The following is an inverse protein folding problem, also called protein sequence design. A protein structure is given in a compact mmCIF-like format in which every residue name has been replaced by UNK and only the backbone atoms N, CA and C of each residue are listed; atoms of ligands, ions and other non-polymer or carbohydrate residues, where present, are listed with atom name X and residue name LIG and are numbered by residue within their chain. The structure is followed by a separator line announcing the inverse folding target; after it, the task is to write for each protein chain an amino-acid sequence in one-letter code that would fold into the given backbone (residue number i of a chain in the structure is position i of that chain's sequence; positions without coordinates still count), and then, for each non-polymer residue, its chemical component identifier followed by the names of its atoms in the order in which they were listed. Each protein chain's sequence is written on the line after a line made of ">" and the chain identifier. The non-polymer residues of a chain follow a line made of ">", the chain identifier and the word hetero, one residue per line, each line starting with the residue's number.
data_IF_088592986383
#
_entry.id   IF_088592986383
#
_cell.length_a   1.000
_cell.length_b   1.000
_cell.length_c   1.000
_cell.angle_alpha   90.00
_cell.angle_beta   90.00
_cell.angle_gamma   90.00
#
_symmetry.space_group_name_H-M   'P 1'
#
loop_
_entity.id
_entity.type
_entity.pdbx_description
1 polymer ?
#
# COMPACT_ATOMS: atom_id res chain seq x y z
N UNK A 1 8.92 -5.95 -28.71
CA UNK A 1 7.79 -5.18 -29.67
C UNK A 1 8.64 -5.22 -30.69
N UNK A 2 7.71 -4.46 -31.41
CA UNK A 2 7.74 -4.35 -33.35
C UNK A 2 9.10 -3.04 -33.26
N UNK A 3 9.58 -2.94 -34.45
CA UNK A 3 11.09 -2.04 -35.27
C UNK A 3 10.08 -0.48 -35.16
N UNK A 4 8.73 -0.31 -34.70
CA UNK A 4 8.09 0.77 -34.58
C UNK A 4 7.46 1.30 -32.84
N UNK A 5 8.34 0.35 -32.03
CA UNK A 5 8.09 0.59 -30.82
C UNK A 5 6.55 0.26 -30.02
N UNK A 6 5.70 -0.89 -30.85
CA UNK A 6 4.53 -1.46 -30.74
C UNK A 6 4.57 -2.76 -29.76
N UNK A 7 3.74 -2.89 -28.91
CA UNK A 7 3.78 -4.31 -27.90
C UNK A 7 2.97 -5.26 -29.36
N UNK A 8 3.79 -6.01 -29.51
CA UNK A 8 3.32 -7.67 -30.67
C UNK A 8 2.99 -9.29 -29.97
N UNK A 9 3.39 -8.93 -28.47
CA UNK A 9 3.22 -9.69 -27.68
C UNK A 9 3.94 -9.62 -26.08
N UNK A 10 3.44 -10.59 -24.91
CA UNK A 10 3.84 -11.06 -23.76
C UNK A 10 4.63 -12.65 -23.34
N UNK A 11 5.55 -12.49 -23.37
CA UNK A 11 5.97 -14.03 -22.84
C UNK A 11 5.50 -14.47 -21.62
N UNK A 12 5.26 -15.72 -21.14
CA UNK A 12 4.78 -15.99 -19.75
C UNK A 12 5.05 -17.10 -19.41
N UNK A 13 5.53 -17.50 -18.29
CA UNK A 13 5.85 -18.89 -17.81
C UNK A 13 4.40 -19.43 -17.20
N UNK A 14 4.19 -21.38 -17.16
CA UNK A 14 3.28 -21.51 -16.68
C UNK A 14 3.67 -21.59 -15.22
N UNK A 15 2.71 -21.32 -14.05
CA UNK A 15 2.91 -21.69 -12.51
C UNK A 15 2.23 -22.99 -12.03
N UNK A 16 2.39 -23.58 -11.42
CA UNK A 16 2.27 -24.52 -10.37
C UNK A 16 1.67 -23.88 -8.70
N UNK A 17 0.78 -24.47 -7.98
CA UNK A 17 0.51 -23.87 -6.79
C UNK A 17 0.93 -25.02 -5.94
N UNK A 18 1.93 -23.90 -4.83
CA UNK A 18 2.58 -24.73 -3.78
C UNK A 18 1.78 -24.30 -2.44
N UNK A 19 3.07 -24.99 -1.80
CA UNK A 19 1.84 -24.20 -0.33
C UNK A 19 1.50 -23.20 -0.17
N UNK A 20 0.60 -23.07 0.66
CA UNK A 20 0.01 -21.68 1.50
C UNK A 20 0.71 -21.14 2.24
N UNK A 21 0.60 -19.44 1.63
CA UNK A 21 1.25 -17.89 2.73
C UNK A 21 0.62 -17.93 3.40
N UNK A 22 1.60 -17.08 4.20
CA UNK A 22 0.44 -16.73 5.55
C UNK A 22 -1.16 -15.99 5.59
N UNK A 23 -1.06 -15.47 3.97
CA UNK A 23 -2.41 -15.36 3.76
C UNK A 23 -3.83 -16.19 3.56
N UNK A 24 -3.07 -17.55 3.49
CA UNK A 24 -3.80 -18.98 3.12
C UNK A 24 -3.77 -18.85 1.95
N UNK A 25 -3.21 -17.99 0.57
CA UNK A 25 -2.91 -18.01 -0.61
C UNK A 25 -2.09 -18.75 -1.13
N UNK A 26 -1.93 -20.02 -1.83
CA UNK A 26 -1.08 -20.73 -2.36
C UNK A 26 -0.36 -20.00 -3.65
N UNK A 27 1.23 -20.09 -2.59
CA UNK A 27 2.17 -19.15 -4.02
C UNK A 27 2.07 -19.86 -5.22
N UNK A 28 2.35 -19.10 -6.35
CA UNK A 28 2.77 -19.45 -7.39
C UNK A 28 4.57 -19.99 -7.91
N UNK A 29 4.72 -21.01 -8.23
CA UNK A 29 5.69 -22.13 -8.81
C UNK A 29 5.71 -21.96 -10.06
N UNK A 30 7.15 -21.38 -10.27
CA UNK A 30 7.34 -20.93 -11.82
C UNK A 30 7.47 -23.08 -12.34
N UNK A 31 7.02 -23.59 -13.73
CA UNK A 31 7.23 -24.25 -14.36
C UNK A 31 8.72 -24.34 -15.23
N UNK A 32 9.53 -24.70 -15.18
CA UNK A 32 11.07 -24.69 -16.08
C UNK A 32 10.35 -25.18 -16.99
N UNK A 33 10.79 -24.32 -18.16
CA UNK A 33 10.82 -24.77 -19.91
C UNK A 33 9.32 -24.64 -20.29
N UNK A 34 8.40 -24.34 -19.06
CA UNK A 34 7.05 -24.04 -19.93
C UNK A 34 6.70 -22.40 -20.54
N UNK A 35 7.26 -21.87 -21.29
CA UNK A 35 7.53 -20.34 -21.67
C UNK A 35 6.85 -20.28 -22.95
N UNK A 36 5.81 -20.02 -23.01
CA UNK A 36 5.27 -19.36 -24.13
C UNK A 36 4.65 -17.54 -24.35
N UNK A 37 4.34 -17.51 -25.63
CA UNK A 37 4.25 -15.79 -26.07
C UNK A 37 2.35 -16.33 -26.39
N UNK A 38 1.63 -15.04 -25.62
CA UNK A 38 -0.07 -14.51 -26.01
C UNK A 38 0.47 -13.40 -26.90
N UNK A 39 0.29 -13.56 -27.90
CA UNK A 39 0.37 -12.32 -28.96
C UNK A 39 -1.22 -11.36 -27.99
N UNK A 40 -0.87 -10.23 -27.78
CA UNK A 40 -1.43 -8.89 -27.51
C UNK A 40 -0.55 -7.25 -28.31
N UNK A 41 -1.36 -6.74 -28.69
CA UNK A 41 -1.12 -5.29 -29.10
C UNK A 41 -0.85 -4.44 -28.00
N UNK A 42 -1.44 -4.72 -26.97
CA UNK A 42 -1.65 -4.06 -25.61
C UNK A 42 -1.28 -4.75 -24.55
N UNK A 43 -0.91 -4.26 -23.25
CA UNK A 43 -0.80 -4.36 -21.70
C UNK A 43 -0.89 -3.59 -21.03
N UNK A 44 -1.82 -3.61 -19.97
CA UNK A 44 -2.54 -2.89 -19.28
C UNK A 44 -1.84 -3.92 -17.39
N UNK A 45 -0.45 -3.29 -16.83
CA UNK A 45 -0.50 -3.29 -15.55
C UNK A 45 -1.19 -3.24 -14.42
N UNK A 46 -1.95 -4.14 -13.66
CA UNK A 46 -3.62 -3.97 -12.75
C UNK A 46 -2.24 -4.74 -11.85
N UNK A 47 -0.90 -5.28 -10.81
CA UNK A 47 -0.18 -5.84 -10.28
C UNK A 47 -0.91 -5.25 -8.75
N UNK A 48 -0.97 -3.77 -8.76
CA UNK A 48 -1.52 -3.16 -7.22
C UNK A 48 -0.88 -1.67 -7.22
N UNK A 49 -0.79 -0.68 -6.45
CA UNK A 49 -0.07 0.44 -5.83
C UNK A 49 0.38 0.28 -5.12
N UNK A 50 1.68 1.01 -4.96
CA UNK A 50 2.46 1.47 -3.76
C UNK A 50 2.28 2.61 -2.97
N UNK A 51 2.70 3.21 -2.13
CA UNK A 51 2.78 4.37 -1.23
C UNK A 51 3.73 5.56 -2.17
N UNK A 52 2.81 6.86 -2.57
CA UNK A 52 3.63 7.06 -3.02
C UNK A 52 4.96 8.12 -2.66
N UNK A 53 6.41 8.02 -3.33
CA UNK A 53 7.34 7.79 -1.92
C UNK A 53 7.81 9.57 -1.76
N UNK A 54 7.44 10.26 -2.70
CA UNK A 54 7.35 12.03 -2.36
C UNK A 54 6.50 12.27 -1.22
N UNK A 55 5.37 11.50 -0.87
CA UNK A 55 4.65 12.16 -0.19
C UNK A 55 5.48 11.53 1.62
N UNK A 56 5.46 10.72 1.52
CA UNK A 56 6.47 10.33 2.64
C UNK A 56 7.54 11.05 2.99
N UNK A 57 8.22 11.25 1.75
CA UNK A 57 9.57 12.57 1.85
C UNK A 57 9.24 13.40 2.17
N UNK A 58 7.84 14.41 2.28
CA UNK A 58 7.66 15.82 2.27
C UNK A 58 7.29 15.62 3.71
N UNK A 59 6.53 14.76 4.33
CA UNK A 59 6.15 14.90 5.87
C UNK A 59 7.29 14.34 6.49
N UNK A 60 8.02 15.55 6.76
CA UNK A 60 9.47 15.40 7.50
C UNK A 60 9.15 15.34 8.95
N UNK A 61 9.63 14.10 9.23
CA UNK A 61 9.44 13.98 11.09
C UNK A 61 8.36 12.78 11.23
N UNK A 62 7.76 12.17 10.16
CA UNK A 62 6.76 11.29 10.23
C UNK A 62 7.59 9.77 9.95
N UNK A 63 7.65 9.04 10.43
CA UNK A 63 8.06 7.69 10.19
C UNK A 63 7.12 6.48 9.48
N UNK A 64 7.93 6.15 8.78
CA UNK A 64 7.66 5.37 7.45
C UNK A 64 7.87 3.95 8.07
N UNK A 65 6.87 2.90 7.69
CA UNK A 65 7.09 1.08 7.47
C UNK A 65 8.46 0.98 6.48
N UNK A 66 8.72 -0.48 6.13
CA UNK A 66 9.60 -1.20 4.94
C UNK A 66 8.41 -0.53 3.59
N UNK A 67 7.61 -0.63 3.40
CA UNK A 67 6.98 -0.52 2.54
C UNK A 67 6.30 1.07 1.98
N UNK A 68 7.12 2.04 2.74
CA UNK A 68 6.26 3.53 2.34
C UNK A 68 5.54 4.10 2.94
N UNK A 69 4.61 3.46 4.20
CA UNK A 69 3.61 3.82 4.68
C UNK A 69 3.59 4.08 6.03
N UNK A 70 3.05 5.04 6.34
CA UNK A 70 3.01 6.09 7.73
C UNK A 70 2.91 5.13 8.95
N UNK A 71 3.66 5.05 9.55
CA UNK A 71 3.23 4.83 10.97
C UNK A 71 2.30 5.36 12.05
N UNK A 72 1.46 4.71 12.31
CA UNK A 72 0.31 5.73 13.27
C UNK A 72 -0.01 4.67 14.66
N UNK A 73 -0.58 5.29 15.14
CA UNK A 73 -1.18 4.66 16.42
C UNK A 73 -2.72 4.77 15.82
N UNK A 74 -2.83 3.25 16.30
CA UNK A 74 -4.47 2.78 15.68
C UNK A 74 -5.76 3.51 16.11
N UNK A 75 -5.71 3.54 17.43
CA UNK A 75 -6.54 3.60 18.34
C UNK A 75 -6.94 5.59 17.81
N UNK A 76 -6.15 6.21 17.61
CA UNK A 76 -5.84 7.97 17.71
C UNK A 76 -6.08 8.73 15.60
N UNK A 77 -4.85 7.36 15.04
CA UNK A 77 -4.89 7.73 13.96
C UNK A 77 -3.47 8.82 14.21
N UNK A 78 -2.99 9.51 15.11
CA UNK A 78 -1.81 10.17 15.31
C UNK A 78 -0.21 9.41 15.10
N UNK A 79 0.01 10.07 13.84
CA UNK A 79 1.53 9.54 13.32
C UNK A 79 2.49 9.72 14.37
N UNK A 80 4.04 9.24 14.12
CA UNK A 80 5.42 9.60 14.82
C UNK A 80 5.39 11.34 15.43
N UNK A 81 4.76 11.92 14.26
CA UNK A 81 4.76 13.61 14.51
C UNK A 81 3.68 13.99 14.80
N UNK A 82 3.89 14.65 16.25
CA UNK A 82 2.24 15.71 16.87
C UNK A 82 1.78 16.53 15.90
N UNK A 83 0.81 16.34 16.24
CA UNK A 83 -0.01 17.65 15.67
C UNK A 83 -0.40 16.80 13.96
N UNK A 84 0.14 15.65 13.69
CA UNK A 84 -0.36 15.10 12.51
C UNK A 84 -0.14 13.53 12.39
N UNK A 85 -1.77 13.45 11.86
CA UNK A 85 -2.82 12.56 11.73
C UNK A 85 -2.85 11.55 10.04
N UNK A 86 -2.67 10.24 9.65
CA UNK A 86 -2.87 9.82 8.71
C UNK A 86 -3.54 8.60 8.61
N UNK A 87 -4.47 8.28 7.32
CA UNK A 87 -5.50 7.32 7.92
C UNK A 87 -5.79 6.65 6.54
N UNK A 88 -6.45 5.40 5.91
CA UNK A 88 -6.99 5.23 4.32
C UNK A 88 -5.43 4.51 4.07
N UNK A 89 -5.37 4.13 3.06
CA UNK A 89 -4.37 3.88 1.90
C UNK A 89 -2.80 3.86 2.53
N UNK A 90 -2.53 5.16 2.59
CA UNK A 90 -1.55 5.81 3.13
C UNK A 90 -0.77 4.93 4.44
N UNK A 91 -1.84 4.83 5.05
CA UNK A 91 -1.14 3.93 6.52
C UNK A 91 -1.56 1.88 6.23
N UNK A 92 -2.58 1.78 5.19
CA UNK A 92 -3.03 0.40 5.10
C UNK A 92 -2.27 -0.42 3.89
N UNK A 93 -2.04 0.44 2.80
CA UNK A 93 -2.14 -0.28 1.57
C UNK A 93 -3.24 -0.45 1.24
N UNK A 94 -3.04 -1.33 -0.26
CA UNK A 94 -4.68 -0.88 -0.83
C UNK A 94 -5.54 -1.65 -0.05
N UNK A 95 -6.47 -0.89 0.50
CA UNK A 95 -7.45 -1.57 1.49
C UNK A 95 -8.74 -1.05 1.28
N UNK A 96 -9.96 -1.03 1.36
CA UNK A 96 -11.45 -0.70 0.79
C UNK A 96 -11.84 0.75 1.63
N UNK A 97 -12.26 1.00 0.55
CA UNK A 97 -13.31 2.23 0.93
C UNK A 97 -14.39 2.89 2.33
N UNK A 98 -14.22 1.70 2.67
CA UNK A 98 -14.84 1.80 4.05
C UNK A 98 -13.67 1.77 5.03
N UNK A 99 -13.15 1.18 5.14
CA UNK A 99 -11.61 1.06 5.83
C UNK A 99 -11.02 3.00 6.11
N UNK A 100 -10.62 3.47 4.84
CA UNK A 100 -10.41 4.75 5.02
C UNK A 100 -11.50 5.81 5.29
N UNK A 101 -12.50 5.38 4.93
CA UNK A 101 -13.47 6.36 5.69
C UNK A 101 -13.93 5.72 7.56
N UNK A 102 -13.97 4.63 7.93
CA UNK A 102 -13.55 4.24 9.24
C UNK A 102 -12.17 5.07 9.88
N UNK A 103 -11.05 5.59 9.03
CA UNK A 103 -9.77 5.74 9.64
C UNK A 103 -9.72 7.13 9.44
N UNK A 104 -10.72 8.06 8.95
CA UNK A 104 -10.81 9.24 8.47
C UNK A 104 -11.91 9.91 9.74
N UNK A 105 -13.03 8.91 10.73
CA UNK A 105 -13.77 9.15 11.28
C UNK A 105 -12.59 9.45 12.80
N UNK A 106 -11.97 8.22 13.02
CA UNK A 106 -11.50 8.29 14.09
C UNK A 106 -10.06 9.06 14.32
N UNK A 107 -9.54 9.85 13.48
CA UNK A 107 -8.60 10.68 12.82
C UNK A 107 -9.53 12.23 13.09
N UNK A 108 -10.64 12.48 12.80
CA UNK A 108 -11.16 13.34 13.27
C UNK A 108 -11.52 13.50 14.47
N UNK A 109 -11.27 12.45 15.23
CA UNK A 109 -12.36 12.64 16.90
C UNK A 109 -11.10 12.75 17.76
N UNK A 110 -9.64 12.38 16.92
CA UNK A 110 -8.50 13.01 18.03
C UNK A 110 -8.07 14.37 17.17
N UNK A 111 -8.31 14.77 16.23
CA UNK A 111 -7.81 15.60 15.86
C UNK A 111 -8.30 17.22 16.82
N UNK A 112 -9.92 16.78 17.25
CA UNK A 112 -10.77 17.42 17.77
C UNK A 112 -10.18 17.41 19.38
N UNK A 113 -10.27 16.14 20.02
CA UNK A 113 -9.71 16.31 21.10
C UNK A 113 -8.03 17.08 21.28
N UNK A 114 -7.21 16.82 20.30
CA UNK A 114 -5.90 17.93 20.01
C UNK A 114 -6.18 18.99 20.42
N UNK A 115 -6.82 19.78 19.57
CA UNK A 115 -7.46 20.90 19.76
C UNK A 115 -7.83 21.21 21.19
N UNK A 116 -8.90 20.33 21.32
CA UNK A 116 -9.76 21.20 22.59
C UNK A 116 -9.16 21.18 24.13
N UNK A 117 -7.92 19.89 23.94
CA UNK A 117 -7.16 19.83 25.17
C UNK A 117 -5.95 20.56 25.14
N UNK A 118 -5.22 20.60 24.16
CA UNK A 118 -3.68 20.94 23.64
C UNK A 118 -3.14 20.57 24.82
N UNK A 119 -3.84 19.06 24.62
CA UNK A 119 -2.79 18.10 25.28
C UNK A 119 -1.86 16.95 23.52
N UNK A 120 -1.32 16.40 23.95
CA UNK A 120 -0.10 15.49 23.28
C UNK A 120 -1.76 14.00 23.24
N UNK A 121 -1.65 13.73 21.94
CA UNK A 121 -2.74 12.65 21.75
C UNK A 121 -1.35 11.22 21.98
N UNK A 122 0.23 11.71 21.31
CA UNK A 122 0.97 10.53 21.65
C UNK A 122 1.18 9.72 23.07
N UNK A 123 0.64 8.43 22.87
CA UNK A 123 1.46 7.71 24.41
C UNK A 123 2.77 7.81 24.41
N UNK A 124 3.20 8.11 25.21
CA UNK A 124 4.75 8.12 25.45
C UNK A 124 5.17 6.85 25.75
N UNK A 125 5.87 6.08 24.40
CA UNK A 125 6.57 4.75 24.84
C UNK A 125 7.77 4.57 25.44
#
# INVERSE_FOLDING_TARGET
>A
GDDKGNVIGMECIKMKLGEPDDSGRRRPIPIPGSNFVIEVDMVIDAIGTSANPIVARSASGVEINQWGYFTIDDDTKATTKEGIFAGGDIVRGSATVISAVGDGKVAARAINEFLSSGKSLRKNK
#
